data_IF_318967850210
#
_entry.id   IF_318967850210
#
_cell.length_a   1.000
_cell.length_b   1.000
_cell.length_c   1.000
_cell.angle_alpha   90.00
_cell.angle_beta   90.00
_cell.angle_gamma   90.00
#
_symmetry.space_group_name_H-M   'P 1'
#
loop_
_entity.id
_entity.type
_entity.pdbx_description
1 polymer ?
#
# COMPACT_ATOMS: atom_id res chain seq x y z
N UNK A 1 -16.99 -23.94 -5.57
CA UNK A 1 -16.48 -22.86 -4.14
C UNK A 1 -15.29 -21.54 -4.56
N UNK A 2 -15.90 -20.74 -3.98
CA UNK A 2 -15.39 -19.70 -4.11
C UNK A 2 -13.73 -19.13 -2.88
N UNK A 3 -12.81 -18.72 -3.35
CA UNK A 3 -11.80 -18.20 -2.41
C UNK A 3 -12.37 -16.29 -1.79
N UNK A 4 -12.11 -16.35 -0.90
CA UNK A 4 -12.13 -14.97 -0.51
C UNK A 4 -10.83 -14.29 -0.81
N UNK A 5 -10.85 -13.10 -0.81
CA UNK A 5 -9.59 -11.82 -0.32
C UNK A 5 -9.84 -11.15 0.96
N UNK A 6 -9.21 -11.20 1.77
CA UNK A 6 -9.19 -10.24 3.23
C UNK A 6 -7.86 -9.24 3.37
N UNK A 7 -8.37 -8.33 2.50
CA UNK A 7 -7.54 -7.39 2.59
C UNK A 7 -7.52 -5.72 3.06
N UNK A 8 -6.15 -4.91 3.10
CA UNK A 8 -6.27 -4.12 3.47
C UNK A 8 -7.14 -3.18 1.79
N UNK A 9 -7.88 -2.42 1.87
CA UNK A 9 -8.48 -1.50 0.48
C UNK A 9 -9.28 0.01 0.74
N UNK A 10 -9.78 -0.30 1.96
CA UNK A 10 -10.86 1.31 2.26
C UNK A 10 -10.13 2.12 2.81
N UNK A 11 -9.01 2.77 1.70
CA UNK A 11 -8.32 3.88 2.02
C UNK A 11 -7.53 4.93 1.43
N UNK A 12 -6.91 6.09 1.91
CA UNK A 12 -6.58 7.37 1.11
C UNK A 12 -5.37 6.60 0.60
N UNK A 13 -4.34 5.63 0.67
CA UNK A 13 -3.29 5.44 0.42
C UNK A 13 -3.09 4.55 -0.87
N UNK A 14 -3.00 4.90 -1.87
CA UNK A 14 -2.43 4.31 -2.87
C UNK A 14 -1.86 2.71 -3.42
N UNK A 15 -1.22 3.16 -2.71
CA UNK A 15 -0.30 1.13 -2.61
C UNK A 15 -1.02 0.50 -1.83
N UNK A 16 -1.99 0.63 -0.64
CA UNK A 16 -2.83 -0.31 -0.07
C UNK A 16 -4.32 -0.77 -0.96
N UNK A 17 -4.36 0.38 -1.62
CA UNK A 17 -5.78 -0.23 -2.86
C UNK A 17 -5.11 -1.02 -4.06
N UNK A 18 -3.50 0.05 -4.60
CA UNK A 18 -3.35 -0.96 -5.32
C UNK A 18 -2.73 -2.60 -5.27
N UNK A 19 -2.26 -2.60 -4.16
CA UNK A 19 -1.91 -4.26 -3.61
C UNK A 19 -2.93 -4.86 -3.98
N UNK A 20 -4.36 -4.74 -3.49
CA UNK A 20 -6.03 -5.14 -3.04
C UNK A 20 -6.05 -5.37 -4.36
N UNK A 21 -6.13 -4.74 -5.61
CA UNK A 21 -6.61 -4.79 -7.14
C UNK A 21 -5.94 -5.64 -7.29
N UNK A 22 -4.61 -5.82 -7.47
CA UNK A 22 -3.61 -6.54 -8.10
C UNK A 22 -3.48 -8.00 -7.87
N UNK A 23 -3.77 -8.09 -6.10
CA UNK A 23 -4.17 -9.38 -5.70
C UNK A 23 -5.21 -10.32 -6.37
N UNK A 24 -6.66 -9.54 -6.25
CA UNK A 24 -7.86 -9.56 -6.51
C UNK A 24 -7.72 -9.99 -8.11
N UNK A 25 -6.92 -9.06 -8.82
CA UNK A 25 -6.88 -9.77 -10.32
C UNK A 25 -5.89 -11.10 -10.56
N UNK A 26 -5.49 -10.79 -9.93
CA UNK A 26 -4.35 -11.87 -9.85
C UNK A 26 -4.73 -13.39 -9.81
N UNK A 27 -6.10 -13.62 -8.25
CA UNK A 27 -6.97 -14.75 -8.14
C UNK A 27 -7.53 -14.61 -8.89
N UNK A 28 -8.31 -13.91 -9.59
CA UNK A 28 -9.10 -14.01 -10.67
C UNK A 28 -8.78 -14.48 -12.19
N UNK A 29 -7.65 -14.16 -12.21
CA UNK A 29 -6.74 -14.72 -13.73
C UNK A 29 -6.94 -15.81 -13.25
N UNK A 30 -6.04 -16.80 -11.81
CA UNK A 30 -6.12 -18.09 -12.05
C UNK A 30 -7.23 -19.09 -11.41
N UNK A 31 -8.25 -18.48 -10.95
CA UNK A 31 -9.48 -19.22 -10.64
C UNK A 31 -10.43 -18.84 -11.37
N UNK A 32 -10.80 -17.97 -12.29
CA UNK A 32 -11.77 -17.80 -12.72
C UNK A 32 -12.19 -16.37 -12.26
N UNK A 33 -13.03 -15.29 -12.69
CA UNK A 33 -13.32 -13.60 -12.34
C UNK A 33 -14.61 -13.97 -11.39
N UNK A 34 -15.95 -15.05 -11.56
CA UNK A 34 -16.61 -15.26 -10.97
C UNK A 34 -16.14 -15.83 -9.24
N UNK A 35 -15.11 -16.72 -9.23
CA UNK A 35 -14.50 -17.20 -8.09
C UNK A 35 -13.40 -16.40 -7.52
N UNK A 36 -13.65 -15.44 -6.78
CA UNK A 36 -13.26 -14.41 -6.22
C UNK A 36 -14.07 -13.79 -5.57
N UNK A 37 -13.79 -13.73 -4.46
CA UNK A 37 -14.83 -12.33 -3.73
C UNK A 37 -13.56 -11.59 -2.97
N UNK A 38 -14.04 -10.46 -2.79
CA UNK A 38 -13.06 -9.42 -1.87
C UNK A 38 -13.67 -9.03 -1.07
N UNK A 39 -13.88 -9.58 0.23
CA UNK A 39 -14.90 -9.30 1.62
C UNK A 39 -14.59 -7.90 1.61
N UNK A 40 -15.85 -6.76 1.81
CA UNK A 40 -15.80 -5.82 2.34
C UNK A 40 -16.07 -5.80 4.08
N UNK A 41 -15.30 -5.25 4.49
CA UNK A 41 -15.36 -5.10 5.80
C UNK A 41 -15.11 -3.93 6.50
N UNK A 42 -15.57 -3.05 7.26
CA UNK A 42 -15.01 -1.69 7.89
C UNK A 42 -13.69 -2.15 8.09
N UNK A 43 -12.71 -1.20 7.45
CA UNK A 43 -11.26 -0.84 8.24
C UNK A 43 -11.76 -0.21 9.99
N UNK A 44 -10.44 0.12 10.18
CA UNK A 44 -10.59 0.62 11.47
C UNK A 44 -11.02 2.55 11.33
N UNK A 45 -11.64 2.32 12.46
CA UNK A 45 -12.10 4.00 12.44
C UNK A 45 -11.28 4.66 12.88
N UNK A 46 -10.05 4.69 12.77
CA UNK A 46 -8.76 5.51 13.34
C UNK A 46 -8.99 6.07 11.89
N UNK A 47 -8.81 5.66 10.76
CA UNK A 47 -9.38 6.56 9.69
C UNK A 47 -10.42 7.53 9.78
N UNK A 48 -10.88 7.69 10.94
CA UNK A 48 -11.54 8.56 11.87
C UNK A 48 -10.68 9.71 12.21
N UNK A 49 -9.51 10.11 11.47
CA UNK A 49 -9.02 11.63 11.41
C UNK A 49 -10.25 12.30 11.30
N UNK A 50 -9.52 13.59 11.20
CA UNK A 50 -10.42 14.87 11.07
C UNK A 50 -11.41 14.64 9.67
N UNK A 51 -11.36 14.09 8.96
CA UNK A 51 -11.94 13.36 7.60
C UNK A 51 -13.09 12.28 7.83
N UNK A 52 -12.84 11.54 8.79
CA UNK A 52 -13.94 10.51 8.69
C UNK A 52 -15.12 11.06 9.79
N UNK A 53 -14.78 12.06 10.54
CA UNK A 53 -15.88 13.10 11.38
C UNK A 53 -16.39 13.84 10.92
N UNK A 54 -15.90 14.00 9.59
CA UNK A 54 -16.36 15.07 7.88
C UNK A 54 -17.52 14.10 7.34
N UNK A 55 -17.46 13.07 7.10
CA UNK A 55 -18.10 11.94 6.49
C UNK A 55 -19.07 11.18 6.64
N UNK A 56 -18.73 11.05 8.05
CA UNK A 56 -19.92 9.83 8.89
C UNK A 56 -21.21 10.81 8.98
N UNK A 57 -22.38 10.00 8.05
CA UNK A 57 -23.54 10.48 8.01
C UNK A 57 -24.15 10.36 9.55
N UNK A 58 -23.46 9.51 10.59
CA UNK A 58 -23.93 9.74 11.88
C UNK A 58 -23.54 10.66 12.84
N UNK A 59 -22.94 11.45 12.15
CA UNK A 59 -22.13 12.54 13.01
C UNK A 59 -23.06 13.80 13.19
N UNK A 60 -23.39 14.68 14.02
CA UNK A 60 -24.25 15.81 13.80
C UNK A 60 -23.75 17.01 12.65
N UNK A 61 -24.79 17.76 11.93
CA UNK A 61 -24.83 18.43 10.79
C UNK A 61 -23.83 19.69 11.17
N UNK A 62 -24.05 20.02 12.31
CA UNK A 62 -23.13 21.15 12.71
C UNK A 62 -21.58 21.09 13.33
N UNK A 63 -21.44 19.50 13.70
CA UNK A 63 -20.23 19.45 14.18
C UNK A 63 -19.55 18.70 12.46
N UNK A 64 -20.05 18.13 12.06
CA UNK A 64 -20.05 18.29 10.57
C UNK A 64 -19.04 19.69 9.76
N UNK A 65 -19.63 20.55 9.80
CA UNK A 65 -19.86 21.82 9.45
C UNK A 65 -18.62 22.15 10.22
N UNK A 66 -18.22 22.44 11.52
CA UNK A 66 -17.21 22.38 12.20
C UNK A 66 -16.07 21.71 11.79
N UNK A 67 -15.86 20.84 11.41
CA UNK A 67 -14.88 19.97 11.24
C UNK A 67 -14.11 20.33 9.39
N UNK A 68 -15.22 20.71 8.88
CA UNK A 68 -14.91 20.80 7.63
C UNK A 68 -13.85 21.83 7.52
N UNK A 69 -14.44 23.03 8.47
CA UNK A 69 -13.77 24.55 8.51
C UNK A 69 -12.57 23.85 9.10
N UNK A 70 -12.57 23.58 10.21
CA UNK A 70 -10.96 22.89 10.59
C UNK A 70 -10.22 21.93 9.91
N UNK A 71 -10.58 20.95 8.83
CA UNK A 71 -10.01 20.75 8.02
C UNK A 71 -9.67 22.14 7.05
N UNK A 72 -10.40 22.70 6.04
CA UNK A 72 -9.98 23.55 5.17
C UNK A 72 -8.97 24.56 5.47
N UNK A 73 -9.06 24.80 7.08
CA UNK A 73 -8.60 25.97 7.48
C UNK A 73 -6.49 25.04 7.29
N UNK A 74 -6.66 24.02 7.82
CA UNK A 74 -5.29 23.42 8.21
C UNK A 74 -5.01 22.62 6.37
N UNK A 75 -5.72 22.31 5.12
CA UNK A 75 -5.30 21.48 4.56
C UNK A 75 -5.46 22.55 2.92
N UNK A 76 -4.40 21.67 1.88
CA UNK A 76 -4.21 22.60 0.62
C UNK A 76 -5.26 22.11 0.02
N UNK A 77 -5.98 22.67 -0.41
CA UNK A 77 -7.61 22.35 -1.53
C UNK A 77 -7.94 21.11 -1.21
N UNK A 78 -9.01 20.89 -0.46
CA UNK A 78 -9.77 19.82 0.78
C UNK A 78 -10.49 19.32 -0.12
N UNK A 79 -11.26 20.60 -0.83
CA UNK A 79 -12.16 19.74 -2.02
C UNK A 79 -11.23 19.04 -3.32
N UNK A 80 -10.37 19.37 -3.58
CA UNK A 80 -9.56 18.43 -4.62
C UNK A 80 -9.56 16.90 -3.88
N UNK A 81 -9.24 16.79 -2.43
CA UNK A 81 -9.10 16.07 -1.92
C UNK A 81 -10.10 14.93 -1.68
N UNK A 82 -11.26 15.48 -1.26
CA UNK A 82 -12.82 14.58 -1.31
C UNK A 82 -13.29 14.19 -2.69
N UNK A 83 -12.64 15.04 -3.52
CA UNK A 83 -13.09 14.39 -5.00
C UNK A 83 -12.41 13.15 -5.18
N UNK A 84 -10.92 13.34 -4.67
CA UNK A 84 -10.08 12.20 -5.17
C UNK A 84 -10.21 11.15 -3.84
N UNK A 85 -11.03 11.23 -3.02
CA UNK A 85 -11.73 10.04 -1.98
C UNK A 85 -13.40 9.44 -2.81
N UNK A 86 -13.79 10.55 -3.60
CA UNK A 86 -15.10 9.68 -4.42
C UNK A 86 -14.64 8.82 -5.66
N UNK A 87 -13.94 9.41 -6.09
CA UNK A 87 -12.70 8.73 -7.39
C UNK A 87 -12.24 7.49 -6.61
N UNK A 88 -11.56 7.26 -5.87
CA UNK A 88 -10.99 6.01 -5.52
C UNK A 88 -12.36 5.19 -4.71
N UNK A 89 -13.17 5.71 -4.37
CA UNK A 89 -14.39 4.77 -3.77
C UNK A 89 -15.00 3.80 -5.18
N UNK A 90 -14.98 4.84 -6.33
CA UNK A 90 -15.77 4.49 -7.63
C UNK A 90 -14.83 3.15 -8.20
N UNK A 91 -13.58 3.63 -8.38
CA UNK A 91 -12.53 2.46 -8.39
C UNK A 91 -12.26 1.74 -7.40
N UNK A 92 -12.45 1.33 -6.42
CA UNK A 92 -12.67 0.52 -5.39
C UNK A 92 -14.13 -0.63 -5.57
N UNK A 93 -15.32 -0.26 -5.98
CA UNK A 93 -16.63 -0.72 -6.63
C UNK A 93 -16.26 -1.04 -7.92
N UNK A 94 -15.56 -0.69 -9.11
CA UNK A 94 -15.75 -1.21 -9.97
C UNK A 94 -14.41 -1.82 -10.62
N UNK A 95 -13.18 -2.03 -9.91
CA UNK A 95 -11.97 -2.99 -10.06
C UNK A 95 -11.61 -3.85 -8.83
N UNK A 96 -11.34 -3.59 -7.69
CA UNK A 96 -11.42 -4.29 -6.45
C UNK A 96 -12.76 -5.02 -6.43
N UNK A 97 -14.07 -4.41 -6.54
CA UNK A 97 -15.53 -5.54 -6.68
C UNK A 97 -15.74 -5.90 -4.99
N UNK A 98 -15.73 -5.40 -3.95
CA UNK A 98 -15.99 -5.92 -2.72
C UNK A 98 -17.42 -6.60 -2.70
N UNK A 99 -17.40 -7.57 -1.94
CA UNK A 99 -19.07 -8.06 -1.78
C UNK A 99 -19.76 -6.73 -1.50
N UNK A 100 -21.38 -7.09 -1.73
CA UNK A 100 -22.36 -6.02 -1.01
C UNK A 100 -22.69 -6.14 0.22
N UNK A 101 -22.32 -7.10 0.95
CA UNK A 101 -22.11 -7.59 2.46
C UNK A 101 -21.38 -6.14 3.18
N UNK A 102 -21.45 -5.17 3.95
CA UNK A 102 -20.29 -4.84 4.78
C UNK A 102 -20.71 -5.59 6.24
N UNK A 103 -19.05 -6.23 6.39
CA UNK A 103 -18.59 -6.34 7.76
C UNK A 103 -18.75 -5.18 8.70
N UNK A 104 -19.41 -5.03 9.64
CA UNK A 104 -18.38 -4.25 10.19
C UNK A 104 -18.18 -3.72 11.41
N UNK A 105 -17.50 -5.50 11.76
CA UNK A 105 -16.28 -5.73 12.88
C UNK A 105 -16.34 -7.13 12.58
N UNK A 106 -15.58 -7.32 13.43
CA UNK A 106 -14.76 -8.88 13.01
C UNK A 106 -16.09 -10.10 13.40
N UNK A 107 -16.70 -9.65 14.33
CA UNK A 107 -17.34 -10.67 15.35
C UNK A 107 -18.73 -11.24 14.09
N UNK A 108 -18.50 -10.25 13.16
CA UNK A 108 -19.88 -10.64 11.85
C UNK A 108 -18.73 -11.84 10.99
N UNK A 109 -17.59 -11.67 11.10
CA UNK A 109 -17.19 -12.66 10.25
C UNK A 109 -17.33 -14.50 10.24
N UNK A 110 -17.58 -14.10 11.72
CA UNK A 110 -18.50 -15.86 12.24
C UNK A 110 -19.84 -15.92 11.01
N UNK A 111 -20.44 -15.07 10.68
CA UNK A 111 -20.86 -15.54 9.65
C UNK A 111 -20.66 -15.21 7.89
N UNK A 112 -19.93 -15.36 7.98
CA UNK A 112 -19.29 -15.39 6.39
C UNK A 112 -19.27 -16.56 5.97
N UNK A 113 -20.09 -16.58 4.69
CA UNK A 113 -20.39 -17.71 3.48
C UNK A 113 -18.90 -18.49 3.82
N UNK A 114 -19.01 -19.82 3.27
CA UNK A 114 -18.40 -20.98 3.10
C UNK A 114 -17.65 -20.77 1.69
N UNK A 115 -16.64 -20.38 2.07
CA UNK A 115 -15.24 -20.23 1.25
C UNK A 115 -14.23 -21.29 1.19
N UNK A 116 -13.63 -22.01 0.44
CA UNK A 116 -12.80 -23.34 -0.16
C UNK A 116 -11.53 -22.46 0.82
N UNK A 117 -11.15 -20.97 0.47
CA UNK A 117 -9.65 -20.46 0.98
C UNK A 117 -10.41 -19.32 1.44
N UNK A 118 -9.85 -18.51 2.35
CA UNK A 118 -9.89 -17.33 3.20
C UNK A 118 -8.11 -16.94 2.36
N UNK A 119 -7.80 -16.13 1.61
CA UNK A 119 -6.69 -15.35 1.35
C UNK A 119 -6.44 -14.14 2.64
N UNK A 120 -5.54 -13.86 3.32
CA UNK A 120 -5.09 -13.17 4.08
C UNK A 120 -3.98 -12.55 3.75
N UNK A 121 -3.83 -10.75 3.61
CA UNK A 121 -2.90 -10.05 3.11
C UNK A 121 -3.37 -9.97 1.31
N UNK A 122 -2.33 -8.88 0.75
CA UNK A 122 -1.03 -7.97 1.12
C UNK A 122 -1.17 -6.96 2.13
N UNK A 123 0.41 -6.55 2.45
CA UNK A 123 -0.12 -5.12 2.51
C UNK A 123 0.23 -5.79 4.33
N UNK A 124 -0.37 -3.90 5.29
CA UNK A 124 0.77 -4.20 6.71
C UNK A 124 -0.71 -4.58 7.39
N UNK A 125 -1.11 -6.26 7.09
CA UNK A 125 -2.42 -6.74 7.61
C UNK A 125 -1.96 -7.03 9.31
N UNK A 126 -0.54 -7.58 9.51
CA UNK A 126 -0.07 -7.88 11.00
C UNK A 126 0.23 -7.18 11.51
N UNK A 127 0.44 -5.77 10.75
CA UNK A 127 1.34 -4.55 11.56
C UNK A 127 0.53 -4.52 13.09
N UNK A 128 0.74 -4.57 14.35
CA UNK A 128 0.23 -4.89 15.89
C UNK A 128 0.21 -3.24 16.07
N UNK A 129 0.17 -2.08 15.36
CA UNK A 129 0.26 -0.79 15.73
C UNK A 129 -0.89 -0.18 14.66
N UNK A 130 -1.42 -1.25 13.53
CA UNK A 130 -2.51 -0.54 12.80
C UNK A 130 -3.44 -1.86 13.51
N UNK A 131 -4.82 -1.74 12.58
CA UNK A 131 -5.57 -2.56 12.79
C UNK A 131 -6.10 -3.50 14.17
N UNK A 132 -5.82 -2.19 15.25
CA UNK A 132 -5.93 -3.07 16.34
C UNK A 132 -7.71 -2.28 17.04
N UNK A 133 -8.17 -1.66 16.43
CA UNK A 133 -9.58 -0.58 16.90
C UNK A 133 -10.31 -1.85 17.56
N UNK A 134 -10.40 -2.84 17.18
CA UNK A 134 -11.46 -4.24 17.73
C UNK A 134 -11.12 -4.24 18.96
N UNK A 135 -9.68 -4.12 20.06
CA UNK A 135 -8.63 -4.68 20.40
C UNK A 135 -7.75 -5.92 20.11
N UNK A 136 -8.26 -6.20 19.22
CA UNK A 136 -7.33 -7.46 18.64
C UNK A 136 -7.03 -7.17 16.99
N UNK A 137 -5.78 -7.26 16.48
CA UNK A 137 -5.71 -7.48 14.80
C UNK A 137 -6.77 -8.24 14.12
N UNK A 138 -7.64 -7.52 13.42
CA UNK A 138 -9.00 -7.90 12.55
C UNK A 138 -8.11 -8.95 11.54
N UNK A 139 -7.07 -8.16 10.97
CA UNK A 139 -6.76 -9.95 9.99
C UNK A 139 -5.69 -10.76 10.47
N UNK A 140 -5.86 -11.01 12.01
CA UNK A 140 -5.38 -12.46 12.29
C UNK A 140 -6.19 -13.00 11.92
N UNK A 141 -7.68 -12.91 11.49
CA UNK A 141 -8.49 -13.52 11.32
C UNK A 141 -9.31 -14.87 12.37
N UNK A 142 -8.63 -14.61 13.23
CA UNK A 142 -9.17 -15.20 14.79
C UNK A 142 -11.41 -15.54 14.89
N UNK A 143 -11.83 -14.14 13.96
CA UNK A 143 -13.25 -14.60 14.10
C UNK A 143 -13.46 -15.09 12.84
N UNK A 144 -12.88 -15.53 12.31
CA UNK A 144 -13.32 -16.30 10.58
C UNK A 144 -13.89 -18.06 11.61
N UNK A 145 -15.17 -18.41 11.30
CA UNK A 145 -15.11 -19.75 11.34
C UNK A 145 -13.99 -21.22 11.13
N UNK A 146 -14.22 -22.35 12.24
CA UNK A 146 -12.90 -23.27 12.28
C UNK A 146 -12.68 -23.98 10.91
N UNK A 147 -13.73 -24.07 10.53
CA UNK A 147 -14.05 -24.92 9.14
C UNK A 147 -13.54 -24.16 8.08
N UNK A 148 -13.18 -22.92 8.24
CA UNK A 148 -12.69 -21.94 7.18
C UNK A 148 -11.10 -22.46 7.21
N UNK A 149 -10.83 -22.82 5.73
CA UNK A 149 -9.51 -22.61 5.32
C UNK A 149 -8.36 -21.45 5.47
N UNK A 150 -7.26 -21.09 5.59
CA UNK A 150 -6.83 -19.76 6.12
C UNK A 150 -5.70 -20.38 5.23
N UNK A 151 -4.73 -18.76 4.75
CA UNK A 151 -4.08 -18.83 4.45
C UNK A 151 -3.41 -17.42 3.95
N UNK A 152 -2.19 -17.31 4.00
CA UNK A 152 -1.62 -15.39 4.05
C UNK A 152 -1.02 -15.34 2.80
N UNK A 153 -0.73 -14.82 1.60
CA UNK A 153 -0.45 -13.81 0.52
C UNK A 153 0.54 -12.89 0.92
N UNK A 154 1.88 -12.67 0.95
CA UNK A 154 2.76 -11.41 0.96
C UNK A 154 2.43 -10.68 2.77
N UNK A 155 1.94 -11.42 3.37
CA UNK A 155 1.70 -10.48 4.68
C UNK A 155 2.70 -9.81 5.20
N UNK A 156 2.30 -8.61 5.67
CA UNK A 156 3.54 -7.79 6.47
C UNK A 156 3.25 -7.40 7.77
N UNK A 157 4.45 -7.28 9.13
CA UNK A 157 4.24 -6.75 10.03
C UNK A 157 4.34 -5.59 9.79
N UNK A 158 5.16 -5.01 8.94
CA UNK A 158 5.46 -2.85 9.35
C UNK A 158 6.50 -2.62 10.55
N UNK A 159 7.02 -4.07 11.31
CA UNK A 159 7.91 -3.67 11.87
C UNK A 159 8.76 -4.96 12.59
N UNK A 160 9.78 -4.49 12.63
CA UNK A 160 10.85 -5.20 13.33
C UNK A 160 11.06 -6.54 13.34
N UNK A 161 10.38 -5.99 15.30
CA UNK A 161 10.12 -6.67 16.31
C UNK A 161 7.95 -6.40 16.99
N UNK A 162 8.01 -8.18 17.15
CA UNK A 162 6.74 -7.52 18.09
C UNK A 162 6.69 -7.10 19.45
N UNK A 163 5.62 -6.40 19.68
CA UNK A 163 5.60 -6.29 21.20
C UNK A 163 5.34 -7.23 21.82
N UNK A 164 5.58 -7.42 23.16
CA UNK A 164 6.00 -8.68 24.46
C UNK A 164 4.37 -8.89 24.21
N UNK A 165 3.50 -8.15 24.31
CA UNK A 165 2.14 -7.52 25.19
C UNK A 165 1.39 -8.57 24.10
N UNK A 166 1.36 -8.98 22.59
CA UNK A 166 0.69 -9.17 21.45
C UNK A 166 1.42 -10.57 20.87
N UNK A 167 2.74 -11.27 21.76
CA UNK A 167 3.36 -12.31 20.85
C UNK A 167 2.42 -13.15 20.91
N UNK A 168 1.73 -13.23 22.35
CA UNK A 168 1.28 -14.85 22.66
C UNK A 168 -0.56 -15.01 21.65
N UNK A 169 -0.96 -13.68 21.56
CA UNK A 169 -1.86 -13.71 20.23
C UNK A 169 -1.60 -14.13 19.03
N UNK A 170 -0.38 -13.34 18.59
CA UNK A 170 -0.16 -13.75 17.20
C UNK A 170 0.43 -15.08 17.05
N UNK A 171 0.89 -15.69 18.05
CA UNK A 171 1.13 -17.02 17.43
C UNK A 171 0.17 -18.41 17.60
N UNK A 172 -0.73 -17.79 18.66
CA UNK A 172 -2.27 -18.65 18.07
C UNK A 172 -2.22 -18.38 17.25
N UNK A 173 -2.76 -17.23 16.66
CA UNK A 173 -3.17 -16.60 15.56
C UNK A 173 -2.84 -17.48 13.90
N UNK A 174 -1.26 -17.49 14.14
CA UNK A 174 -0.44 -17.82 12.91
C UNK A 174 -0.71 -19.25 12.83
N UNK A 175 -0.72 -20.15 13.55
CA UNK A 175 -0.62 -21.54 13.82
C UNK A 175 -1.94 -22.13 13.28
N UNK A 176 -2.81 -21.04 12.99
CA UNK A 176 -4.17 -21.72 12.37
C UNK A 176 -4.31 -21.87 10.67
N UNK A 177 -3.64 -20.46 10.52
CA UNK A 177 -3.21 -20.60 8.97
C UNK A 177 -1.75 -21.99 8.43
N UNK A 178 -3.04 -22.67 7.59
CA UNK A 178 -2.28 -23.90 6.48
C UNK A 178 -1.12 -23.15 6.28
N UNK A 179 -1.19 -22.41 5.21
CA UNK A 179 0.27 -21.77 4.45
C UNK A 179 0.38 -20.42 4.85
N UNK A 180 1.57 -19.88 5.04
CA UNK A 180 1.60 -17.97 5.04
C UNK A 180 2.90 -18.25 3.92
N UNK A 181 2.89 -16.92 3.75
CA UNK A 181 3.89 -16.46 3.05
C UNK A 181 4.07 -14.63 3.11
N UNK A 182 4.73 -14.06 3.25
CA UNK A 182 5.55 -12.60 4.09
C UNK A 182 5.81 -12.00 2.98
N UNK A 183 6.24 -10.89 2.65
CA UNK A 183 6.56 -9.87 1.91
C UNK A 183 8.17 -9.28 1.89
N UNK A 184 8.51 -9.52 3.40
CA UNK A 184 10.03 -9.00 4.13
C UNK A 184 10.53 -9.96 5.02
N UNK A 185 11.90 -10.26 5.05
CA UNK A 185 12.47 -11.16 6.02
C UNK A 185 12.24 -10.88 7.41
N UNK A 186 11.85 -9.82 7.77
CA UNK A 186 11.32 -9.34 9.04
C UNK A 186 10.52 -10.28 9.39
N UNK A 187 8.95 -10.05 8.60
CA UNK A 187 8.23 -11.20 8.51
C UNK A 187 8.47 -12.60 8.98
N UNK A 188 9.36 -12.98 8.34
CA UNK A 188 9.87 -14.72 8.06
C UNK A 188 10.43 -14.70 9.59
N UNK A 189 11.30 -14.02 9.78
CA UNK A 189 11.97 -13.86 11.04
C UNK A 189 11.16 -14.05 12.32
N UNK A 190 9.65 -13.22 12.39
CA UNK A 190 8.53 -12.89 12.88
C UNK A 190 7.41 -14.40 13.67
N UNK A 191 7.62 -14.86 12.07
CA UNK A 191 6.83 -15.99 12.15
C UNK A 191 7.51 -17.23 12.92
N UNK A 192 8.89 -17.23 12.07
CA UNK A 192 9.52 -18.58 12.78
C UNK A 192 9.70 -18.34 14.15
N UNK A 193 10.01 -17.41 14.79
CA UNK A 193 10.05 -16.99 16.44
C UNK A 193 8.69 -17.53 16.84
N UNK A 194 7.47 -16.94 16.14
CA UNK A 194 6.42 -17.45 16.97
C UNK A 194 5.84 -19.03 17.04
N UNK A 195 5.95 -19.59 15.59
CA UNK A 195 5.58 -21.20 15.17
C UNK A 195 6.86 -22.41 14.91
N UNK A 196 7.72 -21.51 15.08
CA UNK A 196 8.88 -22.54 14.56
C UNK A 196 8.97 -22.92 13.06
N UNK A 197 8.53 -22.39 11.96
CA UNK A 197 8.07 -22.15 10.80
C UNK A 197 8.42 -20.70 10.19
N UNK A 198 9.40 -21.25 9.20
CA UNK A 198 10.01 -19.84 8.45
C UNK A 198 9.23 -19.77 7.02
N UNK A 199 8.48 -19.00 6.72
CA UNK A 199 7.38 -18.72 5.26
C UNK A 199 8.30 -18.23 4.31
N UNK A 200 7.80 -18.49 3.11
CA UNK A 200 8.64 -18.41 2.28
C UNK A 200 8.46 -16.69 2.26
N UNK A 201 9.40 -15.66 1.57
CA UNK A 201 9.36 -14.13 1.41
C UNK A 201 8.80 -14.25 -0.37
N UNK A 202 7.93 -13.68 -0.29
CA UNK A 202 7.19 -13.63 -1.78
C UNK A 202 7.01 -11.80 -2.42
N UNK A 203 6.64 -11.72 -3.75
CA UNK A 203 6.53 -9.78 -3.75
C UNK A 203 5.16 -9.69 -3.45
N UNK A 204 5.62 -8.35 -3.23
CA UNK A 204 3.91 -7.93 -2.86
C UNK A 204 3.23 -7.78 -4.38
N UNK A 205 1.81 -8.03 -4.00
CA UNK A 205 0.72 -7.99 -5.69
C UNK A 205 0.90 -7.11 -6.72
N UNK A 206 1.29 -5.77 -6.14
CA UNK A 206 1.70 -5.27 -7.08
C UNK A 206 2.75 -5.73 -8.57
N UNK A 207 3.47 -5.89 -7.94
CA UNK A 207 5.05 -6.67 -8.66
C UNK A 207 4.37 -7.64 -9.50
N UNK A 208 3.05 -8.74 -8.88
CA UNK A 208 2.71 -9.79 -9.47
C UNK A 208 2.81 -9.38 -11.07
N UNK A 209 2.02 -8.03 -11.38
CA UNK A 209 1.43 -7.74 -12.71
C UNK A 209 3.18 -6.74 -13.45
N UNK A 210 2.74 -7.06 -14.85
CA UNK A 210 4.13 -6.17 -15.36
C UNK A 210 4.08 -5.13 -16.08
N UNK A 211 4.94 -4.87 -16.27
CA UNK A 211 4.54 -2.54 -16.60
C UNK A 211 3.18 -2.93 -17.98
N UNK A 212 3.17 -4.24 -18.44
CA UNK A 212 2.17 -4.23 -19.73
C UNK A 212 1.22 -4.36 -18.87
N UNK A 213 0.76 -5.01 -18.17
CA UNK A 213 -0.10 -5.52 -17.78
C UNK A 213 -1.24 -4.27 -16.42
N UNK A 214 -0.06 -3.38 -15.92
CA UNK A 214 -0.31 -2.23 -15.41
C UNK A 214 -1.15 -1.28 -16.31
N UNK A 215 -0.15 -1.21 -17.38
CA UNK A 215 -0.42 -0.25 -18.92
C UNK A 215 -2.14 -0.77 -18.96
N UNK A 216 -2.11 -1.71 -18.88
CA UNK A 216 -3.49 -2.25 -19.85
C UNK A 216 -4.45 -1.86 -18.69
N UNK A 217 -4.01 -1.70 -17.72
CA UNK A 217 -4.80 -1.85 -16.50
C UNK A 217 -5.94 -0.13 -15.97
N UNK A 218 -4.97 1.03 -16.43
CA UNK A 218 -4.68 2.01 -15.92
C UNK A 218 -5.10 3.02 -17.13
N UNK A 219 -5.01 2.29 -18.24
CA UNK A 219 -4.87 3.66 -19.30
C UNK A 219 -6.60 3.57 -19.91
N UNK A 220 -7.59 3.05 -19.86
CA UNK A 220 -9.11 3.23 -19.90
C UNK A 220 -9.26 4.33 -18.94
N UNK A 221 -9.00 5.42 -20.16
CA UNK A 221 -9.71 6.77 -18.98
C UNK A 221 -9.18 7.77 -19.10
N UNK A 222 -7.30 8.18 -18.81
CA UNK A 222 -6.93 9.76 -18.49
C UNK A 222 -6.02 9.57 -19.27
N UNK A 223 -5.80 11.47 -19.47
CA UNK A 223 -4.77 12.11 -20.00
C UNK A 223 -3.73 11.84 -19.37
N UNK A 224 -2.66 11.12 -20.31
CA UNK A 224 -1.30 11.28 -20.03
C UNK A 224 -0.69 12.87 -19.30
N UNK A 225 -0.16 12.62 -18.26
CA UNK A 225 0.18 14.01 -17.86
C UNK A 225 0.99 14.73 -19.49
N UNK A 226 1.37 15.54 -19.34
CA UNK A 226 1.57 16.61 -20.89
C UNK A 226 3.04 17.19 -20.25
N UNK A 227 3.61 16.91 -20.91
CA UNK A 227 5.52 16.80 -21.02
C UNK A 227 6.07 16.26 -19.71
N UNK A 228 7.68 16.33 -19.66
CA UNK A 228 8.85 15.83 -18.74
C UNK A 228 8.39 16.63 -17.28
N UNK A 229 8.38 15.77 -16.49
CA UNK A 229 8.14 16.07 -14.88
C UNK A 229 8.93 15.10 -13.70
N UNK A 230 9.08 15.29 -12.53
CA UNK A 230 9.09 14.34 -11.49
C UNK A 230 8.22 13.51 -11.37
N UNK A 231 7.89 12.54 -10.76
CA UNK A 231 6.47 12.27 -9.84
C UNK A 231 7.65 11.73 -8.49
N UNK A 232 6.36 12.94 -7.75
CA UNK A 232 6.89 13.05 -6.11
C UNK A 232 5.95 12.27 -5.21
N UNK A 233 6.13 11.11 -4.94
CA UNK A 233 4.84 10.62 -3.53
C UNK A 233 5.69 10.50 -1.87
N UNK A 234 4.65 10.88 -1.24
CA UNK A 234 5.04 11.17 0.08
C UNK A 234 3.85 10.30 0.68
N UNK A 235 4.43 9.11 1.94
CA UNK A 235 3.23 8.39 2.98
C UNK A 235 2.92 9.35 3.99
N UNK A 236 4.27 9.79 5.05
CA UNK A 236 4.53 11.24 5.51
C UNK A 236 3.72 11.93 5.13
N UNK A 237 3.51 12.51 6.12
CA UNK A 237 2.91 13.93 6.54
C UNK A 237 3.95 15.15 5.68
N UNK A 238 3.32 15.51 4.36
CA UNK A 238 4.83 16.69 3.63
C UNK A 238 4.43 17.81 4.33
N UNK A 239 6.15 18.41 4.66
CA UNK A 239 6.80 19.57 5.41
C UNK A 239 7.01 20.71 4.58
N UNK A 240 7.28 21.65 5.49
CA UNK A 240 7.69 22.47 3.75
C UNK A 240 9.35 22.23 3.41
N UNK A 241 10.20 21.93 4.32
CA UNK A 241 11.17 21.11 4.00
C UNK A 241 11.10 20.24 3.14
N UNK A 242 10.24 19.21 3.09
CA UNK A 242 10.04 18.64 1.75
C UNK A 242 9.77 19.29 0.41
N UNK A 243 9.34 20.33 0.23
CA UNK A 243 8.46 21.15 -0.45
C UNK A 243 9.91 21.92 -0.87
N UNK A 244 10.97 22.51 -0.37
CA UNK A 244 11.52 22.98 -0.41
C UNK A 244 12.83 22.32 -0.89
N UNK A 245 13.19 21.42 -0.99
CA UNK A 245 13.97 19.88 -0.86
C UNK A 245 13.66 19.66 -2.96
N UNK A 246 12.39 19.33 -2.83
CA UNK A 246 11.59 18.61 -3.96
C UNK A 246 11.88 20.02 -5.22
N UNK A 247 11.67 21.41 -4.78
CA UNK A 247 12.02 22.61 -5.71
C UNK A 247 13.16 22.69 -6.20
N UNK A 248 14.33 22.35 -5.26
CA UNK A 248 15.71 22.58 -5.59
C UNK A 248 16.11 21.62 -5.99
N UNK A 249 15.46 20.00 -6.13
CA UNK A 249 15.65 19.07 -7.35
C UNK A 249 14.76 19.19 -8.48
N UNK A 250 13.50 19.91 -8.38
CA UNK A 250 13.20 20.17 -9.89
C UNK A 250 14.15 21.52 -10.34
N UNK A 251 14.37 22.50 -9.92
CA UNK A 251 15.63 23.29 -10.48
C UNK A 251 16.86 22.71 -11.33
N UNK A 252 17.78 21.82 -10.41
CA UNK A 252 18.37 20.87 -10.69
C UNK A 252 18.45 20.14 -12.06
N UNK A 253 17.25 19.34 -12.12
CA UNK A 253 16.28 18.44 -13.64
C UNK A 253 16.27 19.76 -14.54
N UNK A 254 15.65 20.54 -13.92
CA UNK A 254 15.30 21.30 -15.51
C UNK A 254 13.21 20.73 -15.88
N UNK A 255 13.06 20.25 -15.02
CA UNK A 255 11.84 19.68 -14.87
C UNK A 255 10.50 19.85 -14.04
N UNK A 256 9.05 20.25 -13.75
CA UNK A 256 8.54 20.37 -12.84
C UNK A 256 8.23 19.29 -11.82
N UNK A 257 8.43 19.28 -10.43
CA UNK A 257 7.65 17.92 -9.77
C UNK A 257 6.20 18.31 -9.55
N UNK A 258 5.54 16.87 -9.98
CA UNK A 258 4.46 17.12 -9.39
C UNK A 258 3.89 15.98 -8.17
N UNK A 259 3.42 16.52 -7.26
CA UNK A 259 3.48 16.19 -5.72
C UNK A 259 1.97 15.33 -4.80
N UNK A 260 2.49 14.19 -4.98
CA UNK A 260 1.36 13.54 -4.32
C UNK A 260 1.44 12.71 -2.93
N UNK A 261 0.64 12.61 -2.78
CA UNK A 261 0.79 12.68 -1.00
C UNK A 261 -0.56 11.17 -0.91
N UNK A 262 -0.25 10.45 0.36
CA UNK A 262 -1.27 9.36 0.85
C UNK A 262 -2.56 10.28 1.52
N UNK A 263 -2.38 11.11 2.05
CA UNK A 263 -3.00 11.65 3.14
C UNK A 263 -3.37 13.23 2.55
N UNK A 264 -4.12 14.17 3.04
CA UNK A 264 -4.36 15.62 2.54
C UNK A 264 -2.94 16.43 2.50
N UNK A 265 -2.65 17.21 1.75
CA UNK A 265 -1.67 18.05 2.40
C UNK A 265 -1.69 19.58 3.09
N UNK A 266 -0.97 19.28 3.95
CA UNK A 266 -1.04 20.75 4.66
C UNK A 266 -1.13 21.72 3.81
N UNK A 267 -1.57 23.03 4.52
CA UNK A 267 -1.09 24.56 3.78
C UNK A 267 0.17 24.90 3.63
N UNK A 268 0.62 24.71 2.71
CA UNK A 268 2.09 24.90 2.83
C UNK A 268 2.46 25.99 1.66
N UNK A 269 3.95 26.65 1.46
CA UNK A 269 4.11 27.92 0.37
C UNK A 269 4.55 26.76 -1.01
N UNK A 270 3.64 26.35 -2.20
CA UNK A 270 4.38 25.63 -3.17
C UNK A 270 4.70 27.03 -4.05
N UNK A 271 6.23 26.89 -4.13
CA UNK A 271 6.58 27.11 -5.34
C UNK A 271 6.25 26.79 -6.80
N UNK A 272 6.87 27.41 -7.78
CA UNK A 272 6.45 26.94 -9.24
C UNK A 272 6.49 25.75 -9.73
N UNK A 273 7.99 25.48 -9.76
CA UNK A 273 8.40 24.18 -9.52
C UNK A 273 8.15 23.12 -9.00
N UNK A 274 7.10 22.90 -8.09
CA UNK A 274 6.55 21.97 -6.82
C UNK A 274 5.11 22.07 -7.08
N UNK A 275 4.14 21.17 -8.62
CA UNK A 275 2.78 21.06 -8.66
C UNK A 275 2.02 20.45 -7.49
N UNK A 276 0.66 20.48 -6.55
CA UNK A 276 0.18 19.76 -6.13
C UNK A 276 -0.59 18.74 -6.94
N UNK A 277 -0.52 17.77 -6.93
CA UNK A 277 -1.46 16.60 -7.63
C UNK A 277 -2.35 16.00 -6.64
N UNK A 278 -3.47 16.69 -5.86
CA UNK A 278 -4.25 16.52 -5.30
C UNK A 278 -5.01 15.56 -5.57
N UNK A 279 -5.95 15.14 -6.20
CA UNK A 279 -7.12 14.45 -6.67
C UNK A 279 -6.84 13.41 -7.18
N UNK A 280 -5.48 13.19 -7.82
CA UNK A 280 -5.08 12.04 -8.58
C UNK A 280 -5.50 10.63 -7.58
N UNK A 281 -6.14 9.95 -8.40
CA UNK A 281 -7.00 8.64 -8.10
C UNK A 281 -5.55 7.33 -7.81
N UNK A 282 -6.15 6.30 -7.34
CA UNK A 282 -4.92 5.09 -7.60
C UNK A 282 -4.38 4.75 -8.94
N UNK A 283 -5.61 4.71 -10.17
CA UNK A 283 -4.89 4.67 -11.21
C UNK A 283 -4.07 5.52 -12.14
N UNK A 284 -4.55 6.70 -11.70
CA UNK A 284 -3.76 8.00 -11.68
C UNK A 284 -2.55 8.33 -11.52
N UNK A 285 -1.99 7.53 -9.87
CA UNK A 285 -1.03 7.62 -9.17
C UNK A 285 0.07 6.55 -10.37
N UNK A 286 -0.32 5.95 -11.02
CA UNK A 286 0.40 4.57 -11.47
C UNK A 286 0.71 5.19 -12.87
N UNK A 287 0.07 5.88 -13.47
CA UNK A 287 -0.01 6.69 -14.41
C UNK A 287 1.28 8.02 -14.27
N UNK A 288 1.15 8.44 -13.45
CA UNK A 288 2.16 9.84 -12.76
C UNK A 288 3.18 8.76 -12.88
N UNK A 289 3.69 8.14 -12.57
CA UNK A 289 4.45 7.58 -12.23
C UNK A 289 5.33 6.63 -13.89
N UNK A 290 4.26 6.59 -14.63
CA UNK A 290 4.99 5.46 -15.51
C UNK A 290 5.21 6.35 -16.82
N UNK A 291 4.80 7.65 -16.45
CA UNK A 291 4.84 8.91 -17.88
C UNK A 291 6.16 9.58 -17.38
N UNK A 292 6.38 9.58 -15.44
CA UNK A 292 7.47 10.42 -15.16
C UNK A 292 9.03 10.54 -16.12
N UNK A 293 9.57 11.27 -15.61
CA UNK A 293 11.01 11.07 -15.85
C UNK A 293 11.87 10.62 -15.03
N UNK A 294 11.45 10.57 -13.62
CA UNK A 294 12.15 10.27 -12.54
C UNK A 294 10.76 10.71 -10.99
N UNK A 295 11.24 9.50 -10.69
CA UNK A 295 10.41 9.59 -9.03
C UNK A 295 11.12 9.93 -8.20
N UNK A 296 10.52 10.62 -7.30
CA UNK A 296 11.20 10.67 -5.91
C UNK A 296 9.99 10.26 -4.63
N UNK A 297 10.45 9.62 -3.88
CA UNK A 297 9.82 9.03 -2.59
C UNK A 297 9.99 8.48 -1.71
N UNK A 298 9.21 8.28 -0.15
CA UNK A 298 9.31 7.88 0.97
C UNK A 298 8.40 6.68 1.37
N UNK A 299 7.83 5.66 -0.14
CA UNK A 299 6.90 5.39 -0.51
C UNK A 299 7.30 3.59 -1.17
N UNK A 300 7.20 2.76 -0.21
CA UNK A 300 7.78 1.05 -0.86
C UNK A 300 7.06 0.83 -1.89
N UNK A 301 6.02 1.24 -2.38
CA UNK A 301 4.69 1.32 -3.23
C UNK A 301 5.32 2.49 -4.80
N UNK A 302 5.51 3.46 -4.25
CA UNK A 302 6.20 4.83 -4.88
C UNK A 302 7.51 3.92 -5.59
N UNK A 303 8.12 3.34 -4.81
CA UNK A 303 9.60 2.39 -5.38
C UNK A 303 9.30 1.47 -6.41
N UNK A 304 8.25 0.35 -5.72
CA UNK A 304 8.49 -0.65 -6.68
C UNK A 304 7.49 -0.03 -7.84
N UNK A 305 6.73 0.79 -7.96
CA UNK A 305 6.14 1.52 -9.27
C UNK A 305 7.05 1.70 -10.03
N UNK A 306 8.57 2.95 -9.60
CA UNK A 306 9.43 3.06 -10.28
C UNK A 306 10.19 1.72 -11.10
N UNK A 307 10.23 0.80 -9.99
CA UNK A 307 10.96 -0.47 -11.04
C UNK A 307 10.22 -0.68 -12.16
N UNK A 308 9.09 -1.08 -11.89
CA UNK A 308 8.12 -1.76 -12.57
C UNK A 308 8.38 -1.15 -14.13
N UNK A 309 8.19 0.52 -14.09
CA UNK A 309 8.36 1.10 -15.11
C UNK A 309 9.45 1.55 -15.34
N UNK A 310 10.46 0.85 -14.75
CA UNK A 310 11.87 1.10 -15.19
C UNK A 310 12.57 2.77 -14.88
N UNK A 311 11.76 3.79 -14.27
CA UNK A 311 11.88 5.00 -13.83
C UNK A 311 13.17 5.25 -12.61
N UNK A 312 13.70 5.80 -13.29
CA UNK A 312 14.71 7.14 -12.52
C UNK A 312 14.71 6.99 -11.09
N UNK A 313 14.83 6.87 -10.02
CA UNK A 313 14.35 7.11 -8.51
C UNK A 313 14.94 7.60 -7.44
N UNK A 314 14.72 8.00 -6.68
CA UNK A 314 15.32 8.25 -5.30
C UNK A 314 14.31 8.16 -4.51
N UNK A 315 14.94 6.78 -3.58
CA UNK A 315 14.34 6.50 -2.19
C UNK A 315 14.95 6.83 -1.23
N UNK A 316 14.06 7.75 -0.51
CA UNK A 316 13.58 8.44 0.47
C UNK A 316 13.46 8.08 1.88
N UNK A 317 14.47 7.41 2.67
CA UNK A 317 13.97 7.12 4.21
C UNK A 317 14.74 8.07 4.95
N UNK A 318 13.79 7.88 6.21
CA UNK A 318 14.50 8.13 7.75
C UNK A 318 15.32 7.01 8.67
N UNK A 319 16.56 7.07 7.48
CA UNK A 319 17.59 6.32 8.29
C UNK A 319 18.19 6.27 9.65
N UNK A 320 17.75 6.68 10.45
CA UNK A 320 18.13 7.30 11.38
C UNK A 320 16.96 6.74 12.60
N UNK A 321 15.56 6.63 12.36
CA UNK A 321 14.91 6.00 12.81
C UNK A 321 14.51 4.47 12.78
N UNK A 322 14.53 3.23 13.63
CA UNK A 322 14.39 2.02 13.37
C UNK A 322 12.93 1.68 13.50
N UNK A 323 12.11 2.73 13.37
CA UNK A 323 10.71 2.52 13.09
C UNK A 323 9.73 3.07 12.04
N UNK A 324 10.90 3.25 11.19
CA UNK A 324 10.83 4.14 9.67
C UNK A 324 10.45 2.96 8.48
N UNK A 325 9.73 3.80 7.82
CA UNK A 325 9.33 2.48 6.82
C UNK A 325 10.72 2.10 5.73
N UNK A 326 12.18 2.62 5.85
CA UNK A 326 13.76 2.76 5.54
C UNK A 326 13.80 1.79 5.26
N UNK A 327 13.47 0.64 6.17
CA UNK A 327 14.04 -0.92 6.53
C UNK A 327 13.48 -1.44 5.06
N UNK A 328 12.18 -1.39 4.54
CA UNK A 328 11.77 -2.24 3.50
C UNK A 328 12.51 -1.28 1.73
N UNK A 329 12.54 -0.40 2.26
CA UNK A 329 13.49 0.38 1.17
C UNK A 329 14.79 -0.14 0.83
N UNK A 330 15.24 -0.40 1.81
CA UNK A 330 16.88 -0.76 1.59
C UNK A 330 16.84 -2.00 1.26
N UNK A 331 16.19 -2.81 2.03
CA UNK A 331 15.79 -4.34 1.60
C UNK A 331 15.76 -5.28 -0.02
N UNK A 332 14.28 -3.73 -0.20
CA UNK A 332 14.46 -3.84 -1.74
C UNK A 332 15.22 -3.63 -2.45
N UNK A 333 16.21 -2.51 -2.21
CA UNK A 333 17.04 -2.03 -3.31
C UNK A 333 18.44 -3.43 -2.79
N UNK A 334 18.79 -3.52 -1.84
CA UNK A 334 19.53 -4.48 -1.61
C UNK A 334 19.34 -5.90 -2.80
N UNK A 335 18.42 -6.21 -2.17
CA UNK A 335 17.56 -7.49 -3.05
C UNK A 335 18.01 -7.42 -4.84
N UNK A 336 17.55 -6.22 -5.44
CA UNK A 336 17.25 -6.46 -6.86
C UNK A 336 19.01 -5.34 -7.23
N UNK A 337 20.19 -5.19 -6.53
CA UNK A 337 21.56 -4.56 -6.89
C UNK A 337 21.53 -3.16 -7.25
N UNK A 338 20.67 -2.75 -6.71
CA UNK A 338 20.35 -1.19 -6.16
C UNK A 338 20.67 -0.69 -4.73
N UNK A 339 21.92 -1.56 -4.45
CA UNK A 339 22.10 -1.37 -2.62
C UNK A 339 22.95 -0.12 -2.71
N UNK A 340 23.01 0.62 -1.21
CA UNK A 340 22.99 2.04 -1.00
C UNK A 340 22.10 3.31 -2.02
N UNK A 341 21.20 2.97 -2.48
CA UNK A 341 20.46 3.67 -3.07
C UNK A 341 19.41 4.44 -2.32
N UNK A 342 19.11 4.12 -1.03
CA UNK A 342 18.19 4.51 -0.34
C UNK A 342 18.67 5.99 0.71
N UNK A 343 18.88 7.10 0.32
CA UNK A 343 19.36 8.36 0.81
C UNK A 343 18.28 8.71 1.95
N UNK A 344 18.76 9.36 3.27
CA UNK A 344 18.44 9.72 4.20
C UNK A 344 17.84 11.21 3.92
N UNK A 345 16.82 11.34 4.70
CA UNK A 345 15.66 12.07 3.60
C UNK A 345 15.43 13.79 4.61
N UNK A 346 16.93 13.52 5.75
CA UNK A 346 17.88 14.68 6.45
C UNK A 346 18.63 15.62 5.78
N UNK A 347 19.54 14.68 5.09
CA UNK A 347 19.95 14.69 4.00
C UNK A 347 19.65 15.50 2.88
N UNK A 348 18.26 14.79 2.31
CA UNK A 348 17.61 15.62 1.10
C UNK A 348 16.91 17.01 1.78
N UNK A 349 16.49 17.00 3.01
CA UNK A 349 15.82 18.62 2.86
C UNK A 349 16.85 19.97 3.53
N UNK A 350 18.03 18.83 3.99
CA UNK A 350 19.53 19.47 4.07
C UNK A 350 19.99 20.42 2.86
N UNK A 351 19.40 20.12 1.53
CA UNK A 351 19.63 19.92 0.16
C UNK A 351 20.41 19.72 -0.47
N UNK A 352 20.96 18.43 0.09
CA UNK A 352 22.01 17.22 -0.77
C UNK A 352 20.87 16.72 -1.92
N UNK A 353 21.91 16.92 -2.62
CA UNK A 353 21.50 16.28 -4.27
C UNK A 353 20.59 14.72 -4.54
N UNK A 354 19.63 14.34 -4.74
CA UNK A 354 19.47 12.64 -4.80
C UNK A 354 19.72 12.04 -6.11
N UNK A 355 20.64 11.10 -5.18
CA UNK A 355 21.31 10.68 -6.65
C UNK A 355 19.70 9.74 -7.20
N UNK A 356 19.77 10.12 -8.43
CA UNK A 356 18.37 9.95 -9.41
C UNK A 356 19.37 8.96 -10.49
N UNK A 357 19.16 7.79 -10.46
CA UNK A 357 20.31 7.40 -11.15
C UNK A 357 19.48 5.89 -11.49
N UNK A 358 19.42 5.44 -12.67
CA UNK A 358 18.99 4.08 -13.58
C UNK A 358 19.44 3.23 -12.95
N UNK A 359 20.50 2.93 -11.96
CA UNK A 359 21.11 1.55 -11.53
C UNK A 359 20.67 0.39 -12.40
N UNK A 360 21.35 -0.52 -12.58
CA UNK A 360 20.89 -1.11 -13.34
C UNK A 360 20.26 -2.54 -12.19
N UNK A 361 18.50 -1.81 -12.27
CA UNK A 361 17.98 -3.22 -11.61
C UNK A 361 18.39 -4.63 -12.75
N UNK A 362 18.35 -5.47 -11.05
CA UNK A 362 18.44 -6.79 -11.53
C UNK A 362 17.24 -7.56 -12.13
N UNK A 363 16.95 -6.86 -13.26
CA UNK A 363 15.47 -7.78 -13.62
C UNK A 363 15.34 -9.26 -14.00
N UNK A 364 16.71 -9.63 -13.94
CA UNK A 364 16.57 -11.03 -14.08
C UNK A 364 15.82 -12.13 -12.87
N UNK A 365 16.69 -11.25 -11.71
CA UNK A 365 16.08 -11.45 -10.14
C UNK A 365 14.42 -11.69 -9.95
N UNK A 366 14.30 -9.82 -10.23
CA UNK A 366 13.22 -10.03 -10.34
C UNK A 366 11.65 -10.42 -10.93
N UNK A 367 12.15 -11.14 -12.11
CA UNK A 367 11.38 -11.79 -12.92
C UNK A 367 11.53 -13.31 -12.02
N UNK A 368 12.56 -13.69 -11.98
CA UNK A 368 12.53 -15.26 -11.20
C UNK A 368 11.69 -15.20 -9.44
N UNK A 369 11.76 -13.66 -9.33
CA UNK A 369 11.02 -13.57 -8.01
C UNK A 369 9.53 -13.46 -8.15
N UNK A 370 9.20 -12.66 -9.37
CA UNK A 370 7.71 -12.94 -10.00
C UNK A 370 7.36 -14.08 -10.15
N UNK A 371 7.97 -15.30 -11.23
CA UNK A 371 7.52 -16.47 -11.15
C UNK A 371 7.66 -17.33 -10.03
N UNK A 372 8.28 -17.17 -8.84
CA UNK A 372 8.55 -17.85 -7.72
C UNK A 372 7.38 -17.24 -6.86
N UNK A 373 7.01 -16.14 -6.75
CA UNK A 373 6.21 -15.81 -6.04
C UNK A 373 4.53 -16.01 -6.53
N UNK A 374 4.34 -15.90 -7.95
CA UNK A 374 3.40 -16.97 -8.82
C UNK A 374 2.96 -18.22 -8.41
N UNK A 375 3.90 -18.73 -8.67
CA UNK A 375 4.29 -20.36 -7.63
C UNK A 375 3.79 -20.62 -6.55
N UNK A 376 4.08 -19.60 -5.57
CA UNK A 376 3.68 -19.69 -3.97
C UNK A 376 2.19 -19.17 -4.09
N UNK A 377 1.69 -18.71 -4.72
CA UNK A 377 0.16 -18.29 -4.73
C UNK A 377 -0.86 -19.22 -5.02
N UNK A 378 0.26 -20.03 -6.44
CA UNK A 378 -0.85 -21.23 -6.86
C UNK A 378 -0.89 -21.94 -5.54
N UNK A 379 0.55 -22.51 -5.25
CA UNK A 379 0.37 -23.37 -4.19
C UNK A 379 -0.56 -23.10 -2.21
N UNK A 380 -0.23 -21.69 -1.97
CA UNK A 380 -1.61 -21.62 -1.57
C UNK A 380 -2.61 -21.97 -1.22
N UNK A 381 -2.95 -22.08 -3.23
CA UNK A 381 -4.41 -22.03 -3.85
C UNK A 381 -4.88 -23.59 -3.50
N UNK A 382 -4.05 -24.45 -3.48
CA UNK A 382 -4.46 -25.81 -3.98
C UNK A 382 -4.67 -26.52 -2.66
N UNK A 383 -5.74 -27.09 -3.01
CA UNK A 383 -6.14 -28.01 -1.82
C UNK A 383 -5.15 -28.86 -1.11
N UNK A 384 -5.79 -28.77 0.20
CA UNK A 384 -5.08 -30.27 1.39
C UNK A 384 -4.50 -31.24 0.10
N UNK A 385 -3.20 -31.89 0.23
CA UNK A 385 -3.03 -33.04 -0.29
C UNK A 385 -4.11 -34.13 0.25
#
# INVERSE_FOLDING_TARGET
>A
MKTALYTIFRCTNYGAVLQAFALARTLRGMLGEDAVDVINHRMDPRDTHLLGKITNPNTPWFQRWRNRRKFAARYFRPDLFEARRAKTVELIAKEVRPTARLYASPQELKSLQPYSTVVVGSDQVWNPLLNTDFGCNQYLATSLPDRQDRVAYAASFGVSELPETCRGEYAAALRRFRRITVREETGAAICESLTGRRPPVVLDPTMLLTAEEWHDAVVRGASAAKGPHVAAYWVRTVSQADVDALAAFSRMRGVPVRLMSAGPLPKLDFPKEVVPFVDADPFAFVREIADSDAVATDSFHGLQFAAIFRRPFAALGDLHDPGSNASRLVDFCRRYGLGGRVQDIGSFRNGEAPHVDVGELDEQALEADRVRSLGELRALLSSRP
#
